data_IF_465875150925
#
_entry.id   IF_465875150925
#
_cell.length_a   1.000
_cell.length_b   1.000
_cell.length_c   1.000
_cell.angle_alpha   90.00
_cell.angle_beta   90.00
_cell.angle_gamma   90.00
#
_symmetry.space_group_name_H-M   'P 1'
#
loop_
_entity.id
_entity.type
_entity.pdbx_description
1 polymer ?
#
# COMPACT_ATOMS: atom_id res chain seq x y z
N UNK A 1 -14.52 49.31 -4.14
CA UNK A 1 -14.37 48.52 -2.98
C UNK A 1 -15.44 47.26 -3.64
N UNK A 2 -16.52 47.74 -4.69
CA UNK A 2 -17.39 46.40 -5.15
C UNK A 2 -16.63 45.28 -6.02
N UNK A 3 -15.67 45.48 -6.60
CA UNK A 3 -14.98 44.71 -7.72
C UNK A 3 -13.91 43.65 -6.08
N UNK A 4 -13.92 44.16 -5.50
CA UNK A 4 -12.96 42.73 -4.62
C UNK A 4 -14.34 41.89 -4.11
N UNK A 5 -15.59 42.31 -3.29
CA UNK A 5 -16.39 41.87 -3.29
C UNK A 5 -17.31 40.88 -4.00
N UNK A 6 -17.24 41.17 -5.33
CA UNK A 6 -17.82 40.42 -6.36
C UNK A 6 -16.71 39.11 -6.63
N UNK A 7 -15.44 39.03 -6.72
CA UNK A 7 -14.52 38.32 -7.07
C UNK A 7 -14.29 37.20 -5.84
N UNK A 8 -14.45 38.04 -5.00
CA UNK A 8 -14.57 37.10 -3.60
C UNK A 8 -15.74 36.31 -3.72
N UNK A 9 -17.36 36.73 -3.33
CA UNK A 9 -17.88 35.87 -3.61
C UNK A 9 -18.32 35.10 -4.99
N UNK A 10 -17.50 34.94 -6.21
CA UNK A 10 -17.46 34.02 -7.37
C UNK A 10 -16.62 32.86 -6.69
N UNK A 11 -15.45 33.25 -6.03
CA UNK A 11 -14.41 32.24 -5.96
C UNK A 11 -15.22 31.23 -4.66
N UNK A 12 -15.97 31.99 -3.81
CA UNK A 12 -16.20 31.58 -2.48
C UNK A 12 -17.26 30.62 -2.94
N UNK A 13 -18.14 30.73 -4.29
CA UNK A 13 -19.86 30.22 -4.87
C UNK A 13 -18.82 28.75 -5.33
N UNK A 14 -17.80 29.29 -6.17
CA UNK A 14 -17.22 28.20 -6.81
C UNK A 14 -16.76 27.45 -6.35
N UNK A 15 -15.98 27.39 -4.99
CA UNK A 15 -15.00 27.04 -4.04
C UNK A 15 -16.43 25.78 -3.36
N UNK A 16 -17.73 26.56 -3.00
CA UNK A 16 -18.25 25.61 -2.52
C UNK A 16 -19.53 25.10 -3.54
N UNK A 17 -19.65 24.92 -4.97
CA UNK A 17 -19.88 24.03 -5.62
C UNK A 17 -19.14 22.71 -5.83
N UNK A 18 -17.87 23.05 -5.77
CA UNK A 18 -17.25 22.20 -6.16
C UNK A 18 -16.82 21.41 -5.07
N UNK A 19 -16.96 21.90 -3.69
CA UNK A 19 -17.24 20.74 -2.09
C UNK A 19 -18.37 20.26 -2.60
N UNK A 20 -19.57 20.84 -2.93
CA UNK A 20 -20.79 20.23 -2.68
C UNK A 20 -20.77 19.12 -4.17
N UNK A 21 -20.26 19.48 -5.04
CA UNK A 21 -20.48 18.55 -6.44
C UNK A 21 -19.13 16.85 -5.81
N UNK A 22 -17.90 17.51 -5.22
CA UNK A 22 -17.58 16.17 -4.60
C UNK A 22 -17.81 15.57 -3.47
N UNK A 23 -18.14 15.94 -2.46
CA UNK A 23 -19.25 15.37 -1.71
C UNK A 23 -20.31 14.18 -2.16
N UNK A 24 -21.38 15.19 -3.18
CA UNK A 24 -22.45 14.15 -3.96
C UNK A 24 -21.83 12.91 -4.27
N UNK A 25 -20.42 13.42 -5.33
CA UNK A 25 -19.81 12.09 -5.92
C UNK A 25 -19.56 11.15 -4.90
N UNK A 26 -19.24 11.62 -4.04
CA UNK A 26 -18.21 10.69 -3.18
C UNK A 26 -19.76 10.03 -1.96
N UNK A 27 -20.51 10.73 -1.96
CA UNK A 27 -21.92 10.18 -1.26
C UNK A 27 -22.55 8.87 -2.09
N UNK A 28 -22.88 9.47 -3.28
CA UNK A 28 -23.36 8.83 -4.47
C UNK A 28 -22.13 7.60 -4.79
N UNK A 29 -21.20 7.53 -4.61
CA UNK A 29 -20.27 6.31 -5.03
C UNK A 29 -20.38 5.45 -3.36
N UNK A 30 -20.37 5.94 -2.12
CA UNK A 30 -20.04 5.40 -1.30
C UNK A 30 -21.10 4.35 -1.13
N UNK A 31 -22.84 4.87 -1.29
CA UNK A 31 -24.22 4.65 -1.32
C UNK A 31 -24.03 3.06 -2.30
N UNK A 32 -23.26 3.36 -3.38
CA UNK A 32 -23.03 1.97 -4.42
C UNK A 32 -22.52 1.19 -3.97
N UNK A 33 -21.13 1.55 -2.92
CA UNK A 33 -20.26 0.48 -2.88
C UNK A 33 -21.10 -0.42 -1.64
N UNK A 34 -21.79 0.45 -0.73
CA UNK A 34 -22.95 -0.09 0.22
C UNK A 34 -23.37 -0.91 0.02
N UNK A 35 -24.23 -0.37 -1.41
CA UNK A 35 -25.00 -1.41 -1.40
C UNK A 35 -25.58 -2.71 -2.49
N UNK A 36 -23.50 -3.16 -2.82
CA UNK A 36 -22.99 -4.05 -3.03
C UNK A 36 -22.54 -5.06 -2.15
N UNK A 37 -22.17 -4.42 -1.01
CA UNK A 37 -21.05 -5.09 0.05
C UNK A 37 -22.40 -5.32 0.79
N UNK A 38 -23.29 -4.92 1.82
CA UNK A 38 -24.31 -4.61 2.47
C UNK A 38 -25.81 -4.83 2.02
N UNK A 39 -26.38 -5.56 3.09
CA UNK A 39 -27.95 -5.39 2.88
C UNK A 39 -28.55 -4.43 3.95
N UNK A 40 -29.58 -3.38 3.95
CA UNK A 40 -29.96 -2.67 4.14
C UNK A 40 -29.96 -2.43 5.90
N UNK A 41 -30.28 -3.83 6.57
CA UNK A 41 -30.26 -4.41 8.06
C UNK A 41 -28.73 -3.91 8.20
N UNK A 42 -27.79 -4.20 7.96
CA UNK A 42 -26.00 -3.50 8.36
C UNK A 42 -25.79 -2.29 7.96
N UNK A 43 -26.65 -2.00 6.87
CA UNK A 43 -26.07 -0.22 6.43
C UNK A 43 -27.07 0.63 7.83
N UNK A 44 -28.02 0.48 7.89
CA UNK A 44 -28.69 0.61 9.04
C UNK A 44 -27.22 0.72 10.61
N UNK A 45 -26.82 -0.34 10.95
CA UNK A 45 -26.27 -0.67 11.70
C UNK A 45 -24.96 -0.39 11.49
N UNK A 46 -24.46 0.17 10.50
CA UNK A 46 -23.35 0.85 10.34
C UNK A 46 -23.53 2.35 10.60
N UNK A 47 -24.64 3.18 10.48
CA UNK A 47 -24.76 4.38 10.98
C UNK A 47 -25.48 4.64 12.55
N UNK A 48 -25.57 3.07 13.44
CA UNK A 48 -25.55 3.18 14.98
C UNK A 48 -26.55 3.28 15.27
N UNK A 49 -28.19 2.29 14.48
CA UNK A 49 -29.18 1.88 15.19
C UNK A 49 -29.22 0.66 14.87
N UNK A 50 -29.31 -0.03 16.15
CA UNK A 50 -29.45 -1.37 16.25
C UNK A 50 -30.79 -1.81 16.21
N UNK A 51 -30.97 -3.20 15.95
CA UNK A 51 -32.29 -3.88 15.41
C UNK A 51 -33.73 -3.04 15.26
N UNK A 52 -33.92 -2.43 14.12
CA UNK A 52 -35.22 -2.16 13.86
C UNK A 52 -36.08 -3.36 12.63
N UNK A 53 -36.97 -3.48 13.04
CA UNK A 53 -37.92 -4.67 11.76
C UNK A 53 -37.70 -3.53 10.26
N UNK A 54 -37.82 -4.46 8.83
CA UNK A 54 -37.24 -3.80 7.95
C UNK A 54 -37.53 -2.15 7.42
N UNK A 55 -36.77 -1.30 8.10
CA UNK A 55 -36.77 0.09 7.83
C UNK A 55 -35.70 0.16 6.08
N UNK A 56 -36.37 1.20 5.09
CA UNK A 56 -34.95 1.10 4.49
C UNK A 56 -34.21 2.35 5.15
N UNK A 57 -32.99 2.64 4.49
CA UNK A 57 -32.30 4.11 4.85
C UNK A 57 -32.93 5.11 4.38
N UNK A 58 -33.90 5.10 3.41
CA UNK A 58 -34.31 6.27 3.02
C UNK A 58 -35.49 6.32 4.13
N UNK A 59 -36.28 5.23 4.42
CA UNK A 59 -37.05 5.14 5.52
C UNK A 59 -37.02 5.95 7.18
N UNK A 60 -35.72 5.34 7.73
CA UNK A 60 -34.84 6.05 8.43
C UNK A 60 -34.31 7.25 8.48
N UNK A 61 -33.97 8.19 7.15
CA UNK A 61 -33.53 9.08 6.91
C UNK A 61 -35.05 9.79 6.86
N UNK A 62 -36.43 9.87 6.27
CA UNK A 62 -37.16 10.39 6.15
C UNK A 62 -38.03 10.51 7.76
N UNK A 63 -37.74 9.74 9.25
CA UNK A 63 -38.11 9.53 10.21
C UNK A 63 -36.72 10.21 11.41
N UNK A 64 -35.82 10.75 10.65
CA UNK A 64 -34.92 11.50 11.02
C UNK A 64 -34.29 10.79 12.26
N UNK A 65 -34.13 8.89 12.19
CA UNK A 65 -33.60 8.01 13.04
C UNK A 65 -32.09 8.15 13.04
N UNK A 66 -31.31 8.70 11.45
CA UNK A 66 -30.55 9.00 11.03
C UNK A 66 -30.12 10.76 11.11
N UNK A 67 -29.16 10.97 11.26
CA UNK A 67 -29.15 12.60 11.63
C UNK A 67 -28.48 13.01 9.57
N UNK A 68 -29.02 13.42 9.24
CA UNK A 68 -28.58 13.76 7.81
C UNK A 68 -26.69 13.76 7.50
N UNK A 69 -26.13 14.75 8.54
CA UNK A 69 -24.73 14.68 8.59
C UNK A 69 -23.95 13.32 8.96
N UNK A 70 -24.59 12.24 9.73
CA UNK A 70 -23.87 11.31 10.05
C UNK A 70 -24.10 10.33 8.76
N UNK A 71 -25.19 10.27 7.96
CA UNK A 71 -25.29 9.92 6.63
C UNK A 71 -24.42 10.37 5.85
N UNK A 72 -24.38 11.17 5.45
CA UNK A 72 -23.73 12.30 4.59
C UNK A 72 -21.89 12.01 4.95
N UNK A 73 -21.43 12.18 5.81
CA UNK A 73 -20.19 12.15 6.63
C UNK A 73 -19.39 10.09 6.08
N UNK A 74 -20.41 9.23 6.75
CA UNK A 74 -20.29 7.90 6.50
C UNK A 74 -20.23 7.44 5.04
N UNK A 75 -20.91 8.29 4.05
CA UNK A 75 -21.60 7.50 2.66
C UNK A 75 -20.18 7.70 1.79
N UNK A 76 -19.53 9.79 2.54
CA UNK A 76 -18.86 10.14 1.43
C UNK A 76 -16.98 9.37 2.05
N UNK A 77 -17.26 8.69 3.32
CA UNK A 77 -15.93 8.03 3.88
C UNK A 77 -16.04 6.81 3.12
N UNK A 78 -16.57 6.32 2.55
CA UNK A 78 -16.76 5.01 2.46
C UNK A 78 -15.86 4.78 1.18
N UNK A 79 -15.36 5.34 0.15
CA UNK A 79 -15.03 5.44 -1.40
C UNK A 79 -13.21 5.74 -0.66
N UNK A 80 -13.63 7.03 0.53
CA UNK A 80 -12.19 6.88 0.80
C UNK A 80 -11.50 6.39 1.47
N UNK A 81 -12.58 5.54 2.34
CA UNK A 81 -11.75 4.02 3.26
C UNK A 81 -11.33 3.11 2.27
N UNK A 82 -12.16 2.99 1.46
CA UNK A 82 -12.13 1.72 -0.02
C UNK A 82 -10.24 1.94 -0.64
N UNK A 83 -9.91 3.54 -0.88
CA UNK A 83 -9.15 3.68 -1.59
C UNK A 83 -8.18 3.57 -0.85
N UNK A 84 -7.72 4.10 0.58
CA UNK A 84 -7.21 3.71 1.72
C UNK A 84 -6.45 1.75 1.62
N UNK A 85 -7.59 1.26 1.87
CA UNK A 85 -7.67 -0.40 1.88
C UNK A 85 -6.74 -0.86 0.87
N UNK A 86 -7.28 -0.38 -0.47
CA UNK A 86 -6.45 -0.81 -2.01
C UNK A 86 -5.59 -0.03 -2.39
N UNK A 87 -5.35 0.63 -1.67
CA UNK A 87 -3.71 1.67 -2.22
C UNK A 87 -2.25 1.01 -1.26
N UNK A 88 -2.06 0.14 -2.27
CA UNK A 88 -0.44 -0.05 -1.95
C UNK A 88 0.31 1.11 -2.22
N UNK A 89 0.19 1.80 -1.25
CA UNK A 89 0.99 3.02 -1.07
C UNK A 89 2.32 3.15 0.10
N UNK A 90 3.10 4.25 -0.75
CA UNK A 90 4.10 4.58 -0.08
C UNK A 90 3.71 5.45 1.36
N UNK A 91 2.34 5.31 1.85
CA UNK A 91 1.72 6.82 2.55
C UNK A 91 2.60 6.61 4.35
N UNK A 92 2.99 7.28 4.71
CA UNK A 92 4.14 7.08 5.97
C UNK A 92 3.14 6.92 7.23
N UNK A 93 3.67 6.73 7.95
CA UNK A 93 3.21 6.44 9.32
C UNK A 93 2.04 7.32 10.03
N UNK A 94 2.00 8.54 9.23
CA UNK A 94 0.91 9.19 9.14
C UNK A 94 -0.30 9.38 9.26
N UNK A 95 -0.35 9.03 7.62
CA UNK A 95 -1.49 8.61 6.98
C UNK A 95 -2.60 7.45 7.73
N UNK A 96 -1.73 6.66 8.00
CA UNK A 96 -2.26 5.06 8.63
C UNK A 96 -2.69 5.63 10.28
N UNK A 97 -1.98 6.67 10.81
CA UNK A 97 -2.29 7.01 11.78
C UNK A 97 -3.87 7.99 11.62
N UNK A 98 -3.60 9.05 10.84
CA UNK A 98 -5.20 9.45 10.32
C UNK A 98 -6.17 8.83 10.30
N UNK A 99 -5.93 7.91 9.09
CA UNK A 99 -7.02 6.87 8.54
C UNK A 99 -7.88 6.18 9.90
N UNK A 100 -6.76 5.70 11.03
CA UNK A 100 -6.99 4.67 11.73
C UNK A 100 -7.50 6.08 12.62
N UNK A 101 -7.53 6.60 13.49
CA UNK A 101 -7.97 7.70 14.06
C UNK A 101 -9.64 8.41 13.25
N UNK A 102 -9.79 8.32 12.26
CA UNK A 102 -10.42 8.50 11.36
C UNK A 102 -11.61 7.53 11.05
N UNK A 103 -11.20 6.38 11.32
CA UNK A 103 -12.36 5.14 11.08
C UNK A 103 -12.84 5.10 12.62
N UNK A 104 -11.67 5.01 13.47
CA UNK A 104 -12.51 5.32 14.76
C UNK A 104 -13.20 6.37 15.02
N UNK A 105 -12.89 7.37 14.77
CA UNK A 105 -14.27 8.63 14.83
C UNK A 105 -15.51 8.34 13.93
N UNK A 106 -15.06 7.52 12.82
CA UNK A 106 -16.89 7.80 11.52
C UNK A 106 -17.61 6.36 12.37
N UNK A 107 -17.03 5.49 12.99
CA UNK A 107 -17.59 4.36 13.54
C UNK A 107 -17.41 3.91 15.15
N UNK A 108 -17.52 4.86 15.77
CA UNK A 108 -17.61 4.73 17.32
C UNK A 108 -18.94 6.05 17.63
N UNK A 109 -19.12 5.86 18.26
CA UNK A 109 -20.40 6.56 18.43
C UNK A 109 -20.21 7.29 19.83
N UNK A 110 -19.88 8.76 19.26
CA UNK A 110 -20.03 9.57 20.45
C UNK A 110 -20.37 10.04 22.08
N UNK A 111 -22.22 8.98 21.54
CA UNK A 111 -23.00 9.36 22.61
C UNK A 111 -22.94 8.16 23.71
N UNK A 112 -21.88 6.93 23.28
CA UNK A 112 -22.11 5.74 23.92
C UNK A 112 -22.46 4.58 24.35
N UNK A 113 -23.97 4.66 23.22
CA UNK A 113 -25.03 4.18 23.01
C UNK A 113 -24.72 3.34 21.79
N UNK A 114 -24.34 1.64 21.96
CA UNK A 114 -24.34 0.98 20.62
C UNK A 114 -23.16 0.29 19.87
N UNK A 115 -22.31 0.23 20.37
CA UNK A 115 -21.14 -0.58 19.39
C UNK A 115 -21.80 -1.85 18.35
N UNK A 116 -22.38 -1.65 16.86
CA UNK A 116 -23.02 -2.49 15.89
C UNK A 116 -21.96 -3.52 15.50
N UNK A 117 -22.07 -4.89 15.13
CA UNK A 117 -21.42 -5.56 14.35
C UNK A 117 -20.60 -5.14 13.62
N UNK A 118 -21.63 -4.22 12.85
CA UNK A 118 -20.51 -3.63 11.04
C UNK A 118 -19.63 -2.64 11.75
N UNK A 119 -19.93 -2.02 12.10
CA UNK A 119 -18.78 -1.13 12.85
C UNK A 119 -17.70 -1.09 13.16
N UNK A 120 -17.82 -2.53 14.33
CA UNK A 120 -16.41 -3.18 14.96
C UNK A 120 -15.77 -3.68 13.81
N UNK A 121 -16.62 -4.38 13.05
CA UNK A 121 -15.75 -5.08 11.88
C UNK A 121 -14.86 -3.82 11.00
N UNK A 122 -15.64 -2.95 10.76
CA UNK A 122 -14.95 -1.61 9.94
C UNK A 122 -13.77 -1.21 10.40
N UNK A 123 -13.62 -1.03 12.06
CA UNK A 123 -12.40 -0.42 12.67
C UNK A 123 -11.36 -1.43 12.89
N UNK A 124 -11.78 -2.39 13.35
CA UNK A 124 -10.94 -3.62 12.79
C UNK A 124 -10.06 -3.67 11.66
N UNK A 125 -10.71 -4.04 10.39
CA UNK A 125 -10.24 -3.74 9.02
C UNK A 125 -8.78 -2.97 9.33
N UNK A 126 -9.11 -1.68 9.50
CA UNK A 126 -8.45 -0.60 9.53
C UNK A 126 -6.70 -0.84 10.24
N UNK A 127 -7.14 -1.66 11.25
CA UNK A 127 -5.88 -2.08 12.08
C UNK A 127 -5.14 -3.55 11.74
N UNK A 128 -6.08 -4.26 10.86
CA UNK A 128 -5.76 -5.39 10.34
C UNK A 128 -4.83 -4.93 8.58
N UNK A 129 -5.13 -3.66 8.27
CA UNK A 129 -4.11 -3.31 7.16
C UNK A 129 -3.15 -2.81 8.06
N UNK A 130 -2.84 -2.30 8.92
CA UNK A 130 -1.46 -1.81 9.48
C UNK A 130 -0.12 -3.37 9.79
N UNK A 131 -0.75 -3.97 10.11
CA UNK A 131 -0.59 -5.13 10.84
C UNK A 131 -0.27 -5.92 9.10
N UNK A 132 -0.71 -5.73 8.16
CA UNK A 132 -0.66 -6.43 6.67
C UNK A 132 -0.04 -5.71 6.32
N UNK A 133 0.35 -4.41 6.30
CA UNK A 133 1.48 -4.20 5.71
C UNK A 133 2.80 -3.55 6.36
N UNK A 134 2.45 -3.98 7.82
CA UNK A 134 4.07 -4.49 8.26
C UNK A 134 4.24 -5.34 7.87
N UNK A 135 3.33 -6.81 7.92
CA UNK A 135 4.25 -8.38 7.03
C UNK A 135 4.74 -7.79 5.85
N UNK A 136 3.37 -7.04 4.46
CA UNK A 136 4.64 -7.09 3.58
C UNK A 136 5.96 -6.36 3.05
N UNK A 137 6.15 -5.39 4.76
CA UNK A 137 7.50 -4.82 4.38
C UNK A 137 8.85 -5.72 4.79
N UNK A 138 8.00 -6.56 5.94
CA UNK A 138 8.93 -7.62 6.46
C UNK A 138 9.38 -8.64 5.94
N UNK A 139 8.31 -9.09 5.00
CA UNK A 139 8.11 -10.44 3.72
C UNK A 139 8.70 -9.74 2.53
N UNK A 140 7.59 -9.49 1.47
CA UNK A 140 7.45 -9.60 -0.30
C UNK A 140 8.14 -8.61 -0.50
N UNK A 141 8.31 -7.09 0.63
CA UNK A 141 9.23 -5.89 0.41
C UNK A 141 10.67 -5.99 0.54
N UNK A 142 11.17 -6.51 1.12
CA UNK A 142 12.21 -7.53 1.60
C UNK A 142 13.16 -8.18 0.30
N UNK A 143 11.88 -9.17 -0.42
CA UNK A 143 11.95 -9.72 -1.73
C UNK A 143 13.08 -9.17 -2.59
N UNK A 144 11.88 -8.03 -3.16
CA UNK A 144 12.00 -7.08 -3.69
C UNK A 144 13.12 -6.07 -3.57
N UNK A 145 13.65 -5.45 -2.66
CA UNK A 145 15.00 -5.16 -2.14
C UNK A 145 16.24 -5.80 -2.59
N UNK A 146 15.80 -7.36 -2.30
CA UNK A 146 16.99 -8.26 -3.01
C UNK A 146 16.94 -8.44 -4.21
N UNK A 147 16.15 -8.56 -4.87
CA UNK A 147 15.60 -8.52 -6.42
C UNK A 147 16.62 -7.03 -6.80
N UNK A 148 16.03 -6.31 -6.36
CA UNK A 148 16.82 -5.05 -6.71
C UNK A 148 18.49 -4.79 -6.79
N UNK A 149 18.72 -4.96 -5.16
CA UNK A 149 20.11 -5.70 -5.30
C UNK A 149 21.02 -6.23 -6.26
N UNK A 150 20.72 -7.21 -6.92
CA UNK A 150 21.12 -7.89 -8.05
C UNK A 150 20.88 -7.42 -9.38
N UNK A 151 20.12 -6.37 -9.40
CA UNK A 151 20.35 -5.52 -10.99
C UNK A 151 21.23 -4.54 -10.65
N UNK A 152 22.02 -4.26 -11.78
CA UNK A 152 22.71 -2.74 -11.91
C UNK A 152 21.41 -1.70 -11.58
N UNK A 153 21.66 -0.36 -11.03
CA UNK A 153 21.38 0.37 -10.51
C UNK A 153 20.79 1.46 -11.38
N UNK A 154 21.53 1.32 -12.58
CA UNK A 154 21.20 2.85 -13.71
C UNK A 154 19.43 2.29 -14.67
N UNK A 155 19.02 0.97 -13.87
CA UNK A 155 17.22 0.37 -14.04
C UNK A 155 16.42 0.95 -13.22
N UNK A 156 16.70 1.49 -12.24
CA UNK A 156 15.94 2.26 -11.46
C UNK A 156 16.05 3.88 -10.79
N UNK A 157 17.56 4.03 -10.96
CA UNK A 157 18.08 5.55 -10.77
C UNK A 157 16.65 6.83 -10.73
N UNK A 158 16.27 6.60 -11.78
CA UNK A 158 14.96 7.64 -11.41
C UNK A 158 13.68 7.76 -10.70
N UNK A 159 14.01 6.73 -10.15
CA UNK A 159 12.79 6.42 -8.71
C UNK A 159 13.25 6.36 -7.41
N UNK A 160 13.95 6.21 -7.13
CA UNK A 160 15.52 6.24 -6.50
C UNK A 160 16.04 7.66 -5.59
N UNK A 161 15.55 8.46 -4.94
CA UNK A 161 16.75 9.86 -4.23
C UNK A 161 18.10 9.07 -4.59
N UNK A 162 19.30 10.63 -4.62
CA UNK A 162 20.40 9.87 -5.26
C UNK A 162 20.82 9.66 -3.90
N UNK A 163 20.40 10.31 -2.96
CA UNK A 163 21.24 9.90 -1.67
C UNK A 163 20.47 8.32 -1.15
N UNK A 164 19.87 7.32 -1.65
CA UNK A 164 19.41 6.18 -1.39
C UNK A 164 19.84 5.43 -2.37
N UNK A 165 20.19 6.03 -3.74
CA UNK A 165 21.05 5.08 -4.85
C UNK A 165 22.36 5.01 -3.86
N UNK A 166 23.00 6.25 -3.73
CA UNK A 166 24.42 6.24 -3.42
C UNK A 166 24.69 5.34 -1.84
N UNK A 167 23.74 4.85 -1.21
CA UNK A 167 23.35 3.94 -0.28
C UNK A 167 23.52 2.83 -0.77
N UNK A 168 22.69 2.49 -1.26
CA UNK A 168 22.77 0.94 -2.43
C UNK A 168 23.99 0.58 -2.89
N UNK A 169 24.53 1.47 -3.30
CA UNK A 169 25.69 1.34 -3.98
C UNK A 169 27.25 1.18 -3.10
N UNK A 170 26.46 1.51 -2.29
CA UNK A 170 27.93 1.10 -1.18
C UNK A 170 27.31 0.12 0.15
N UNK A 171 26.24 -0.04 -0.24
CA UNK A 171 25.73 -1.74 1.01
C UNK A 171 26.22 -2.80 -0.20
N UNK A 172 26.25 -2.45 -1.99
CA UNK A 172 26.91 -3.85 -2.36
C UNK A 172 28.16 -3.82 -2.42
N UNK A 173 28.92 -2.61 -3.05
CA UNK A 173 30.56 -2.33 -2.12
C UNK A 173 30.99 -2.93 -0.75
N UNK A 174 30.05 -2.52 0.20
CA UNK A 174 30.85 -3.25 1.53
C UNK A 174 29.96 -5.09 1.80
N UNK A 175 29.28 -4.97 1.29
CA UNK A 175 29.09 -6.61 0.86
C UNK A 175 29.96 -7.15 0.00
N UNK A 176 30.45 -6.88 -1.01
CA UNK A 176 31.66 -7.20 -2.03
C UNK A 176 32.99 -7.58 -1.11
N UNK A 177 33.49 -6.07 -0.12
CA UNK A 177 34.28 -6.27 0.51
C UNK A 177 34.39 -7.36 1.43
N UNK A 178 33.17 -7.21 2.25
CA UNK A 178 32.87 -8.41 3.56
C UNK A 178 32.95 -10.07 3.10
N UNK A 179 32.55 -10.71 1.92
CA UNK A 179 33.17 -11.71 1.17
C UNK A 179 34.70 -11.66 1.32
N UNK A 180 35.15 -10.73 0.88
CA UNK A 180 36.54 -10.97 0.45
C UNK A 180 36.93 -11.20 1.73
N UNK A 181 36.68 -10.09 2.93
CA UNK A 181 37.35 -10.59 4.44
C UNK A 181 36.97 -11.55 5.39
N UNK A 182 35.50 -12.47 4.87
CA UNK A 182 35.31 -13.15 5.70
C UNK A 182 35.95 -14.24 4.69
N UNK A 183 36.20 -14.57 3.70
CA UNK A 183 37.33 -15.56 3.29
C UNK A 183 38.90 -15.33 3.36
N UNK A 184 39.37 -13.95 3.93
CA UNK A 184 40.60 -14.45 4.89
C UNK A 184 40.42 -14.07 6.22
N UNK A 185 39.22 -14.22 6.57
CA UNK A 185 38.89 -14.45 7.92
C UNK A 185 39.25 -16.23 8.30
N UNK A 186 38.43 -16.82 7.59
CA UNK A 186 37.93 -18.45 7.43
C UNK A 186 40.00 -18.82 7.51
N UNK A 187 40.33 -18.20 6.67
CA UNK A 187 42.05 -18.66 7.05
C UNK A 187 42.72 -18.65 7.96
N UNK A 188 42.37 -17.19 8.57
CA UNK A 188 43.16 -17.25 10.11
C UNK A 188 42.76 -18.02 11.26
N UNK A 189 40.76 -18.63 11.06
CA UNK A 189 40.32 -19.35 11.96
C UNK A 189 40.34 -20.43 12.24
N UNK A 190 40.89 -21.13 11.01
CA UNK A 190 41.69 -22.40 11.11
C UNK A 190 42.32 -22.34 12.07
N UNK A 191 43.19 -21.50 13.17
CA UNK A 191 44.14 -21.93 13.81
C UNK A 191 43.83 -21.73 15.58
N UNK A 192 41.95 -21.51 15.42
CA UNK A 192 41.81 -21.85 16.61
C UNK A 192 41.14 -23.35 17.12
N UNK A 193 41.20 -23.85 18.23
CA UNK A 193 40.34 -24.84 18.81
C UNK A 193 38.78 -24.66 17.83
N UNK A 194 38.22 -25.73 17.91
CA UNK A 194 36.90 -25.87 17.30
C UNK A 194 35.92 -25.07 18.02
N UNK A 195 35.83 -24.94 19.36
CA UNK A 195 34.18 -24.58 20.22
C UNK A 195 34.68 -23.00 20.28
N UNK A 196 36.18 -22.87 20.37
CA UNK A 196 36.22 -21.37 20.22
C UNK A 196 36.14 -20.25 18.82
N UNK A 197 36.35 -21.55 17.39
CA UNK A 197 35.63 -21.12 16.64
C UNK A 197 34.24 -21.02 15.88
N UNK A 198 33.41 -21.72 16.53
CA UNK A 198 32.29 -22.10 16.49
C UNK A 198 31.25 -21.02 17.26
N UNK A 199 31.89 -20.44 18.37
CA UNK A 199 31.36 -19.43 18.93
C UNK A 199 31.68 -18.29 18.41
N UNK A 200 32.79 -18.24 17.96
CA UNK A 200 33.36 -16.50 17.30
C UNK A 200 32.63 -16.67 16.23
N UNK A 201 32.94 -17.59 15.45
CA UNK A 201 31.56 -17.48 14.05
C UNK A 201 29.72 -17.04 14.30
N UNK A 202 29.46 -17.68 15.27
CA UNK A 202 28.11 -17.56 15.78
C UNK A 202 28.19 -15.92 15.97
N UNK A 203 28.59 -15.65 17.02
CA UNK A 203 28.86 -14.15 17.29
C UNK A 203 28.78 -12.96 16.48
N UNK A 204 29.78 -13.71 15.31
CA UNK A 204 30.02 -12.45 14.34
C UNK A 204 28.98 -12.57 13.59
N UNK A 205 27.84 -13.48 13.52
CA UNK A 205 27.81 -13.72 11.86
C UNK A 205 26.06 -13.59 12.84
N UNK A 206 25.74 -13.74 14.23
CA UNK A 206 24.84 -13.36 14.80
C UNK A 206 24.52 -10.74 14.87
N UNK A 207 25.78 -10.71 14.89
CA UNK A 207 25.83 -9.22 15.31
C UNK A 207 25.78 -8.70 13.85
N UNK A 208 26.52 -9.36 12.74
CA UNK A 208 26.58 -8.55 11.14
C UNK A 208 25.18 -8.77 10.80
N UNK A 209 24.36 -9.93 11.00
CA UNK A 209 22.96 -10.55 10.34
C UNK A 209 22.19 -9.66 10.75
N UNK A 210 22.18 -9.61 12.24
CA UNK A 210 20.83 -8.05 13.06
C UNK A 210 21.13 -7.21 12.40
N UNK A 211 22.49 -6.60 12.47
CA UNK A 211 22.99 -4.75 11.90
C UNK A 211 22.88 -5.15 10.31
N UNK A 212 22.36 -5.52 9.45
CA UNK A 212 22.14 -5.66 7.89
C UNK A 212 20.44 -6.00 8.39
N UNK A 213 19.94 -6.86 9.03
CA UNK A 213 18.40 -7.29 8.90
C UNK A 213 18.09 -5.62 9.67
N UNK A 214 18.38 -4.99 10.36
CA UNK A 214 17.70 -3.53 10.58
C UNK A 214 17.91 -2.93 9.64
N UNK A 215 19.11 -2.41 9.09
CA UNK A 215 18.97 -1.73 8.27
C UNK A 215 18.60 -1.98 6.26
N UNK A 216 18.11 -3.23 6.03
CA UNK A 216 17.43 -3.84 5.17
C UNK A 216 15.70 -3.06 5.75
N UNK A 217 15.03 -3.66 6.96
CA UNK A 217 14.03 -3.35 7.21
C UNK A 217 13.84 -2.03 7.28
N UNK A 218 14.64 -0.88 8.06
CA UNK A 218 14.71 0.86 7.73
C UNK A 218 14.29 1.30 6.43
N UNK A 219 15.43 0.44 5.40
CA UNK A 219 14.58 0.90 4.06
C UNK A 219 14.03 0.42 3.40
N UNK A 220 13.46 -0.69 3.41
CA UNK A 220 11.73 -1.61 3.15
C UNK A 220 10.61 -0.72 3.56
N UNK A 221 10.73 -0.15 5.39
CA UNK A 221 9.83 0.36 5.71
C UNK A 221 9.71 1.83 5.23
N UNK A 222 10.59 2.44 4.12
CA UNK A 222 10.36 3.98 3.54
C UNK A 222 10.42 3.83 2.42
N UNK A 223 10.85 2.94 1.38
CA UNK A 223 10.41 3.00 0.10
C UNK A 223 10.16 1.70 -0.26
N UNK A 224 8.96 1.51 -1.19
CA UNK A 224 8.30 0.49 -1.72
C UNK A 224 8.96 -0.54 -2.62
N UNK A 225 9.48 -1.22 -3.02
CA UNK A 225 10.38 -1.64 -4.14
C UNK A 225 9.54 -2.40 -4.87
N UNK A 226 8.62 -3.12 -4.46
CA UNK A 226 7.34 -3.48 -5.78
C UNK A 226 7.55 -2.66 -6.68
N UNK A 227 6.94 -1.32 -6.68
CA UNK A 227 7.09 -0.02 -7.51
C UNK A 227 7.74 0.12 -8.39
N UNK A 228 9.35 -0.44 -8.44
CA UNK A 228 10.30 0.13 -8.86
C UNK A 228 10.24 -0.63 -10.43
N UNK A 229 9.70 -1.69 -10.34
CA UNK A 229 9.26 -2.50 -11.73
C UNK A 229 8.57 -2.04 -12.88
N UNK A 230 7.30 -1.23 -12.12
CA UNK A 230 6.14 -0.32 -13.11
C UNK A 230 5.49 0.77 -12.55
N UNK A 231 5.29 1.43 -13.42
CA UNK A 231 4.28 2.33 -13.24
C UNK A 231 2.69 2.15 -12.40
N UNK A 232 2.83 3.09 -11.13
CA UNK A 232 1.37 2.85 -10.61
C UNK A 232 0.37 3.99 -11.27
N UNK A 233 -0.32 3.83 -12.10
CA UNK A 233 -1.17 5.00 -12.30
C UNK A 233 -2.38 5.46 -11.61
N UNK A 234 -2.53 6.62 -10.83
CA UNK A 234 -4.01 7.24 -10.39
C UNK A 234 -5.43 6.31 -10.82
N UNK A 235 -5.64 6.37 -12.02
CA UNK A 235 -6.63 6.01 -12.53
C UNK A 235 -6.79 4.63 -12.74
N UNK A 236 -5.69 3.50 -12.46
CA UNK A 236 -6.18 2.38 -12.16
C UNK A 236 -6.16 1.90 -10.38
N UNK A 237 -5.58 2.86 -9.97
CA UNK A 237 -5.84 2.65 -8.23
C UNK A 237 -7.61 3.06 -8.21
N UNK A 238 -7.86 4.28 -8.69
CA UNK A 238 -9.36 4.78 -8.46
C UNK A 238 -10.34 3.64 -8.99
N UNK A 239 -10.40 3.47 -10.35
CA UNK A 239 -10.84 1.75 -10.74
C UNK A 239 -11.08 0.71 -10.13
N UNK A 240 -9.46 0.65 -10.00
CA UNK A 240 -9.60 -1.00 -8.82
C UNK A 240 -10.47 -0.81 -7.16
N UNK A 241 -10.92 0.44 -7.08
CA UNK A 241 -11.00 0.58 -5.65
C UNK A 241 -13.20 0.63 -5.42
N UNK A 242 -13.05 1.06 -7.38
CA UNK A 242 -14.59 0.70 -7.70
C UNK A 242 -15.39 -1.05 -7.75
N UNK A 243 -14.19 -1.16 -8.83
CA UNK A 243 -14.30 -2.17 -8.92
C UNK A 243 -14.13 -3.62 -7.92
N UNK A 244 -13.66 -3.18 -6.97
CA UNK A 244 -13.01 -4.15 -5.76
C UNK A 244 -14.26 -4.66 -5.04
N UNK A 245 -15.48 -4.19 -5.00
CA UNK A 245 -16.71 -4.37 -4.02
C UNK A 245 -17.18 -5.06 -5.03
N UNK A 246 -17.37 -5.10 -6.02
CA UNK A 246 -17.93 -6.26 -6.84
C UNK A 246 -17.41 -7.37 -7.14
N UNK A 247 -16.07 -7.23 -7.41
CA UNK A 247 -15.12 -8.38 -7.42
C UNK A 247 -15.38 -9.32 -6.17
N UNK A 248 -15.45 -8.59 -4.93
CA UNK A 248 -15.35 -9.17 -3.86
C UNK A 248 -16.48 -10.43 -3.76
N UNK A 249 -17.78 -9.50 -3.88
CA UNK A 249 -19.54 -10.05 -3.83
C UNK A 249 -18.73 -11.45 -4.48
N UNK A 250 -18.48 -11.31 -5.71
CA UNK A 250 -18.42 -12.49 -7.13
C UNK A 250 -17.55 -13.46 -5.97
N UNK A 251 -16.30 -12.98 -5.59
CA UNK A 251 -16.00 -14.02 -5.07
C UNK A 251 -16.59 -14.77 -3.74
N UNK A 252 -16.93 -14.15 -3.15
CA UNK A 252 -17.80 -14.76 -2.15
C UNK A 252 -18.72 -15.13 -1.99
N UNK A 253 -19.64 -14.75 -3.47
CA UNK A 253 -21.20 -15.79 -3.50
C UNK A 253 -20.90 -16.98 -4.45
N UNK A 254 -19.67 -17.42 -5.22
CA UNK A 254 -18.73 -18.43 -6.14
C UNK A 254 -17.88 -19.02 -5.45
N UNK A 255 -16.92 -18.70 -4.71
CA UNK A 255 -15.78 -19.35 -4.62
C UNK A 255 -16.21 -19.37 -2.69
N UNK A 256 -15.80 -18.42 -2.32
CA UNK A 256 -16.18 -18.66 -0.54
C UNK A 256 -17.23 -18.64 -0.04
N UNK A 257 -18.31 -19.36 -0.53
CA UNK A 257 -19.80 -20.11 -0.29
C UNK A 257 -19.33 -21.88 -0.12
N UNK A 258 -18.60 -22.05 -1.07
CA UNK A 258 -17.99 -23.29 -1.33
C UNK A 258 -17.03 -23.94 -0.31
N UNK A 259 -16.48 -22.82 0.78
CA UNK A 259 -15.45 -23.82 1.72
C UNK A 259 -16.07 -23.86 2.99
N UNK A 260 -15.82 -25.48 2.58
CA UNK A 260 -16.04 -25.89 4.28
C UNK A 260 -16.15 -25.38 5.29
N UNK A 261 -16.98 -24.93 6.20
CA UNK A 261 -16.82 -24.59 7.59
C UNK A 261 -16.44 -22.72 7.55
N UNK A 262 -17.08 -22.27 6.25
CA UNK A 262 -16.83 -20.53 5.88
C UNK A 262 -18.08 -19.93 6.91
N UNK A 263 -19.35 -21.09 6.97
CA UNK A 263 -20.48 -20.50 7.55
C UNK A 263 -20.07 -20.53 8.60
N UNK A 264 -19.50 -21.56 10.11
CA UNK A 264 -18.92 -21.64 10.71
C UNK A 264 -18.00 -20.42 11.74
N UNK A 265 -16.87 -20.10 10.69
CA UNK A 265 -15.90 -18.94 11.05
C UNK A 265 -16.96 -17.62 11.15
N UNK A 266 -17.98 -17.57 10.28
CA UNK A 266 -17.81 -16.19 10.15
C UNK A 266 -19.71 -15.74 11.19
N UNK A 267 -19.87 -17.25 11.58
CA UNK A 267 -21.04 -16.51 13.15
C UNK A 267 -20.36 -16.84 14.01
N UNK A 268 -18.87 -16.70 14.22
CA UNK A 268 -17.68 -16.60 15.36
C UNK A 268 -18.07 -14.92 15.37
N UNK A 269 -18.19 -14.19 14.44
CA UNK A 269 -18.24 -12.72 14.56
C UNK A 269 -19.12 -12.11 13.99
N UNK A 270 -20.52 -12.62 14.14
CA UNK A 270 -21.19 -11.94 13.71
C UNK A 270 -22.67 -12.63 14.14
N UNK A 271 -23.94 -11.70 14.71
CA UNK A 271 -24.75 -11.87 14.84
C UNK A 271 -26.27 -12.19 13.84
N UNK A 272 -26.11 -12.12 12.79
CA UNK A 272 -27.15 -11.93 11.92
C UNK A 272 -26.65 -12.47 10.83
N UNK A 273 -27.64 -13.39 9.98
CA UNK A 273 -26.93 -13.76 8.65
C UNK A 273 -26.54 -12.59 7.32
N UNK A 274 -27.14 -11.22 7.63
CA UNK A 274 -27.22 -10.23 7.26
C UNK A 274 -25.71 -9.75 7.12
N UNK A 275 -24.95 -9.87 8.47
CA UNK A 275 -23.61 -9.38 8.91
C UNK A 275 -22.76 -10.69 8.40
N UNK A 276 -22.83 -11.74 8.32
CA UNK A 276 -22.48 -12.69 7.88
C UNK A 276 -21.70 -12.49 6.27
N UNK A 277 -23.04 -12.46 5.43
CA UNK A 277 -22.91 -11.81 4.27
C UNK A 277 -22.13 -10.60 4.15
N UNK A 278 -22.16 -9.56 4.88
CA UNK A 278 -21.64 -8.62 5.00
C UNK A 278 -19.66 -8.96 5.22
N UNK A 279 -19.31 -9.61 5.64
CA UNK A 279 -17.85 -10.21 6.47
C UNK A 279 -17.27 -11.14 5.45
N UNK A 280 -18.44 -11.50 5.07
CA UNK A 280 -17.90 -12.72 3.79
C UNK A 280 -17.53 -11.85 2.47
N UNK A 281 -18.26 -10.93 2.35
CA UNK A 281 -18.02 -9.92 1.23
C UNK A 281 -16.93 -9.19 1.02
N UNK A 282 -16.55 -9.07 2.69
CA UNK A 282 -14.93 -8.13 2.92
C UNK A 282 -13.80 -9.17 2.75
N UNK A 283 -14.00 -10.31 2.91
CA UNK A 283 -12.91 -11.60 2.79
C UNK A 283 -13.07 -11.94 1.40
N UNK A 284 -14.21 -11.57 0.36
CA UNK A 284 -14.16 -11.69 -0.91
C UNK A 284 -13.29 -10.99 -1.29
N UNK A 285 -13.41 -9.39 -0.71
CA UNK A 285 -12.64 -8.17 -1.51
C UNK A 285 -10.95 -8.75 -1.10
N UNK A 286 -10.54 -9.35 -0.03
CA UNK A 286 -9.41 -9.50 0.43
C UNK A 286 -8.55 -10.66 -0.22
N UNK A 287 -9.60 -11.57 -0.59
CA UNK A 287 -8.83 -12.85 -1.54
C UNK A 287 -8.06 -12.00 -3.27
N UNK A 288 -9.66 -11.57 -3.92
CA UNK A 288 -9.35 -10.45 -4.99
C UNK A 288 -7.80 -9.69 -4.75
N UNK A 289 -7.50 -9.03 -4.25
CA UNK A 289 -6.53 -8.06 -3.50
C UNK A 289 -5.27 -8.93 -3.54
N UNK A 290 -5.35 -10.43 -2.40
CA UNK A 290 -4.24 -11.11 -3.36
C UNK A 290 -4.07 -11.69 -4.07
N UNK A 291 -5.05 -12.32 -4.70
CA UNK A 291 -4.76 -12.83 -5.78
C UNK A 291 -3.94 -11.65 -7.17
N UNK A 292 -4.18 -10.35 -7.13
CA UNK A 292 -3.83 -9.22 -7.48
C UNK A 292 -2.20 -9.50 -7.23
N UNK A 293 -2.14 -9.49 -5.85
CA UNK A 293 -0.92 -9.53 -5.75
C UNK A 293 0.21 -10.28 -5.96
N UNK A 294 -0.65 -11.89 -5.68
CA UNK A 294 0.09 -12.55 -6.89
C UNK A 294 0.38 -12.86 -8.31
N UNK A 295 -0.15 -11.80 -8.78
CA UNK A 295 -0.33 -12.08 -10.03
C UNK A 295 0.72 -10.99 -10.11
N UNK A 296 0.67 -9.72 -9.88
CA UNK A 296 2.03 -8.64 -9.85
C UNK A 296 3.70 -9.04 -9.14
N UNK A 297 3.41 -9.66 -8.43
CA UNK A 297 4.62 -10.87 -7.82
C UNK A 297 4.99 -11.51 -9.03
N UNK A 298 4.15 -12.35 -9.89
CA UNK A 298 4.96 -13.37 -10.97
C UNK A 298 4.96 -12.32 -11.75
N UNK A 299 4.41 -11.35 -12.13
CA UNK A 299 5.40 -10.43 -13.35
C UNK A 299 6.28 -9.71 -13.03
N UNK A 300 6.56 -8.99 -11.69
CA UNK A 300 7.71 -8.46 -11.42
C UNK A 300 9.21 -9.36 -11.16
N UNK A 301 8.81 -10.98 -10.89
CA UNK A 301 9.60 -11.93 -10.54
C UNK A 301 10.03 -12.03 -12.15
N UNK A 302 9.45 -12.38 -13.21
CA UNK A 302 9.57 -12.47 -14.60
C UNK A 302 10.53 -11.23 -15.41
N UNK A 303 10.13 -10.01 -14.68
CA UNK A 303 11.12 -8.67 -15.36
C UNK A 303 12.23 -8.85 -14.42
N UNK A 304 12.65 -8.72 -12.75
CA UNK A 304 13.71 -8.85 -12.59
C UNK A 304 14.40 -10.12 -13.18
N UNK A 305 14.00 -11.10 -13.51
CA UNK A 305 14.98 -11.96 -14.34
C UNK A 305 15.26 -11.40 -15.77
N UNK A 306 14.13 -10.43 -16.55
CA UNK A 306 15.16 -10.17 -17.38
C UNK A 306 16.24 -9.19 -17.90
N UNK A 307 15.71 -8.18 -16.49
CA UNK A 307 16.90 -7.54 -16.23
C UNK A 307 18.31 -7.79 -15.80
N UNK A 308 18.35 -8.81 -14.69
CA UNK A 308 19.15 -9.21 -14.69
C UNK A 308 19.91 -10.07 -15.72
N UNK A 309 19.30 -10.38 -16.87
CA UNK A 309 20.38 -11.27 -17.66
C UNK A 309 21.06 -9.77 -19.11
N UNK A 310 20.96 -8.55 -18.50
CA UNK A 310 21.06 -7.33 -19.12
C UNK A 310 22.08 -7.17 -18.89
N UNK A 311 23.61 -7.58 -19.42
CA UNK A 311 24.68 -6.70 -18.80
C UNK A 311 24.98 -5.40 -20.17
N UNK A 312 25.13 -4.36 -18.54
CA UNK A 312 25.06 -3.26 -19.18
C UNK A 312 26.61 -3.25 -19.58
N UNK A 313 27.05 -3.10 -21.00
CA UNK A 313 28.61 -2.58 -20.66
C UNK A 313 28.70 -0.87 -20.40
N UNK A 314 29.35 -0.93 -19.02
CA UNK A 314 29.71 0.15 -18.44
C UNK A 314 30.87 0.71 -19.45
N UNK A 315 31.42 0.56 -20.18
CA UNK A 315 32.38 0.85 -21.06
C UNK A 315 32.04 2.52 -21.39
N UNK A 316 32.99 3.53 -21.00
CA UNK A 316 32.37 4.64 -21.40
C UNK A 316 33.09 5.50 -22.52
N UNK A 317 34.07 4.13 -22.71
CA UNK A 317 35.15 3.99 -23.88
C UNK A 317 35.23 4.74 -25.27
N UNK A 318 33.86 4.12 -25.69
CA UNK A 318 33.81 4.18 -27.26
C UNK A 318 32.50 6.12 -27.09
N UNK A 319 32.00 6.07 -26.51
CA UNK A 319 30.93 7.55 -25.99
C UNK A 319 31.76 8.36 -25.65
N UNK A 320 32.66 8.93 -24.85
CA UNK A 320 33.87 9.42 -24.24
C UNK A 320 34.28 9.50 -25.34
N UNK A 321 35.39 8.53 -25.94
CA UNK A 321 36.37 8.57 -26.80
C UNK A 321 35.66 9.47 -28.15
N UNK A 322 34.90 8.94 -28.38
CA UNK A 322 33.71 9.56 -29.73
C UNK A 322 33.33 11.17 -29.79
N UNK A 323 32.72 11.54 -28.15
CA UNK A 323 32.92 13.20 -27.68
C UNK A 323 34.24 13.63 -27.40
N UNK A 324 35.52 12.90 -26.81
CA UNK A 324 36.73 13.52 -27.23
C UNK A 324 37.38 13.84 -28.59
N UNK A 325 36.99 13.24 -29.19
CA UNK A 325 37.83 13.21 -30.95
C UNK A 325 36.63 14.37 -31.19
N UNK A 326 35.33 14.20 -31.05
CA UNK A 326 34.76 14.94 -31.95
C UNK A 326 34.56 16.77 -31.20
N UNK A 327 35.16 16.69 -30.13
CA UNK A 327 35.20 17.98 -29.29
C UNK A 327 36.43 18.33 -29.52
N UNK A 328 37.62 17.75 -29.55
CA UNK A 328 39.24 17.90 -29.57
C UNK A 328 39.37 18.38 -31.00
N UNK A 329 39.09 17.92 -32.19
CA UNK A 329 38.77 18.42 -33.32
C UNK A 329 38.54 19.80 -33.58
N UNK A 330 37.34 20.02 -32.93
CA UNK A 330 37.37 21.66 -32.70
C UNK A 330 37.75 22.80 -32.27
N UNK A 331 39.15 22.33 -31.46
CA UNK A 331 39.74 23.48 -31.00
C UNK A 331 41.38 23.82 -31.65
N UNK A 332 41.57 22.86 -32.56
CA UNK A 332 42.81 23.15 -33.31
C UNK A 332 41.94 23.47 -34.73
N UNK A 333 41.11 23.93 -34.91
CA UNK A 333 40.39 24.96 -36.07
C UNK A 333 40.24 26.72 -36.30
N UNK A 334 40.27 26.98 -34.59
CA UNK A 334 40.30 28.26 -34.40
C UNK A 334 41.50 29.11 -33.56
N UNK A 335 42.76 29.01 -34.31
CA UNK A 335 43.91 30.17 -34.86
C UNK A 335 43.40 30.78 -35.68
N UNK A 336 43.28 31.96 -35.51
CA UNK A 336 43.73 32.95 -36.61
C UNK A 336 44.79 32.93 -36.99
N UNK A 337 45.61 33.09 -37.96
CA UNK A 337 46.71 34.23 -38.24
C UNK A 337 46.76 35.56 -38.43
#
# INVERSE_FOLDING_TARGET
>A
MGSAALISGTISTACLSLIASTLFGLGVAGQVILNVMAKPSVQLGLYGIKHFPPISVSDALDKELISGQKFVTVTCFIPLYMMYMNATMPFGFQTDVMFLMLSYSMFNDPNGITDTVPSRIMRRIAVLKIIAKAIYNLTINRVYYRWHKKIQPCFFADKLSSGDLQRIESEIEEDNERENREEAAAIKDAAYPLVLRFLRRAFRAIDDTTRTWWRELLLCSKIDFSKMFGSSSLYRRVLSTFLLPRAGEYVSTHWLILVPGMNTFLNQFTDTPDESLFLRNILGCAVVVLARELVSFSLNYFRFRQLQSIDVDEDPSDYCRYMAEVYDEGDERQQPH
#
